data_IF_450932820815
#
_entry.id   IF_450932820815
#
_cell.length_a   1.000
_cell.length_b   1.000
_cell.length_c   1.000
_cell.angle_alpha   90.00
_cell.angle_beta   90.00
_cell.angle_gamma   90.00
#
_symmetry.space_group_name_H-M   'P 1'
#
loop_
_entity.id
_entity.type
_entity.pdbx_description
1 polymer ?
#
# COMPACT_ATOMS: atom_id res chain seq x y z
N UNK A 1 -25.35 23.88 19.80
CA UNK A 1 -24.92 24.08 17.91
C UNK A 1 -26.35 23.03 16.78
N UNK A 2 -26.69 23.62 16.31
CA UNK A 2 -27.67 22.81 15.48
C UNK A 2 -27.15 22.31 14.36
N UNK A 3 -27.61 20.77 14.40
CA UNK A 3 -27.37 20.00 13.28
C UNK A 3 -26.97 20.88 12.52
N UNK A 4 -27.94 21.55 11.56
CA UNK A 4 -28.04 22.10 10.23
C UNK A 4 -26.69 22.86 10.18
N UNK A 5 -26.22 23.46 11.63
CA UNK A 5 -24.66 24.20 11.26
C UNK A 5 -23.32 23.15 10.76
N UNK A 6 -23.74 22.00 11.49
CA UNK A 6 -22.58 20.97 11.07
C UNK A 6 -22.52 20.93 9.58
N UNK A 7 -23.60 20.33 9.46
CA UNK A 7 -24.30 19.62 7.95
C UNK A 7 -23.44 20.84 6.83
N UNK A 8 -24.33 22.01 7.31
CA UNK A 8 -23.56 23.17 6.01
C UNK A 8 -21.74 23.45 6.58
N UNK A 9 -21.17 23.18 7.05
CA UNK A 9 -19.51 23.04 7.50
C UNK A 9 -18.97 22.06 6.37
N UNK A 10 -19.75 20.68 7.18
CA UNK A 10 -19.01 19.54 6.63
C UNK A 10 -19.47 19.84 4.63
N UNK A 11 -20.54 20.11 4.38
CA UNK A 11 -20.82 20.34 2.67
C UNK A 11 -20.11 21.54 2.16
N UNK A 12 -19.36 22.79 2.86
CA UNK A 12 -18.97 23.60 2.57
C UNK A 12 -17.66 23.29 2.37
N UNK A 13 -16.94 22.62 2.88
CA UNK A 13 -15.59 21.80 3.70
C UNK A 13 -15.83 20.85 1.76
N UNK A 14 -16.44 20.13 2.16
CA UNK A 14 -16.07 18.92 0.89
C UNK A 14 -16.24 19.70 -0.60
N UNK A 15 -17.32 20.67 -0.55
CA UNK A 15 -17.11 21.29 -2.21
C UNK A 15 -15.56 22.09 -2.02
N UNK A 16 -15.01 22.68 -0.86
CA UNK A 16 -14.14 23.30 -1.38
C UNK A 16 -12.80 22.38 -1.39
N UNK A 17 -12.76 21.53 -1.07
CA UNK A 17 -11.56 20.35 -0.77
C UNK A 17 -11.42 19.79 -2.61
N UNK A 18 -13.03 19.77 -3.05
CA UNK A 18 -12.99 19.17 -3.67
C UNK A 18 -12.86 19.63 -5.41
N UNK A 19 -12.37 21.24 -5.28
CA UNK A 19 -11.63 22.44 -6.03
C UNK A 19 -10.71 21.90 -6.73
N UNK A 20 -11.09 21.71 -8.41
CA UNK A 20 -9.88 21.05 -9.39
C UNK A 20 -8.39 22.24 -8.85
N UNK A 21 -8.63 23.47 -8.73
CA UNK A 21 -7.84 24.19 -8.49
C UNK A 21 -6.57 23.86 -7.21
N UNK A 22 -7.58 23.38 -5.82
CA UNK A 22 -6.96 23.57 -5.09
C UNK A 22 -6.28 21.54 -4.98
N UNK A 23 -5.64 21.28 -6.58
CA UNK A 23 -5.53 19.78 -7.10
C UNK A 23 -4.54 19.67 -7.81
N UNK A 24 -4.12 20.78 -8.01
CA UNK A 24 -3.48 20.64 -9.81
C UNK A 24 -1.77 20.66 -9.61
N UNK A 25 -1.28 21.09 -8.31
CA UNK A 25 -0.02 20.68 -7.68
C UNK A 25 0.12 19.63 -7.30
N UNK A 26 -1.05 18.91 -6.47
CA UNK A 26 -0.83 17.96 -5.57
C UNK A 26 -0.89 15.90 -6.23
N UNK A 27 -1.50 16.04 -7.92
CA UNK A 27 -1.80 14.93 -8.23
C UNK A 27 -0.63 14.60 -9.43
N UNK A 28 0.33 13.79 -9.29
CA UNK A 28 0.78 13.05 -10.43
C UNK A 28 -0.05 13.16 -11.55
N UNK A 29 -0.12 12.91 -12.74
CA UNK A 29 -1.05 12.46 -13.41
C UNK A 29 -1.16 11.16 -14.08
N UNK A 30 -2.07 10.33 -12.95
CA UNK A 30 -2.25 8.84 -13.44
C UNK A 30 -3.05 8.65 -14.61
N UNK A 31 -3.06 8.13 -15.30
CA UNK A 31 -4.18 7.46 -16.06
C UNK A 31 -5.06 6.55 -14.81
N UNK A 32 -6.36 6.34 -15.20
CA UNK A 32 -7.47 5.95 -14.24
C UNK A 32 -7.00 4.49 -14.72
N UNK A 33 -6.33 3.67 -13.49
CA UNK A 33 -6.38 2.37 -13.25
C UNK A 33 -4.92 1.95 -13.22
N UNK A 34 -4.16 3.21 -13.10
CA UNK A 34 -2.49 2.68 -12.35
C UNK A 34 -2.72 2.54 -11.19
N UNK A 35 -1.54 1.50 -10.61
CA UNK A 35 -1.30 1.40 -9.11
C UNK A 35 -0.23 2.10 -9.09
N UNK A 36 -0.64 2.33 -7.92
CA UNK A 36 -0.16 3.21 -7.30
C UNK A 36 0.96 2.58 -6.00
N UNK A 37 1.93 2.50 -5.71
CA UNK A 37 2.82 2.30 -4.76
C UNK A 37 1.78 2.04 -3.21
N UNK A 38 2.17 1.10 -2.66
CA UNK A 38 0.63 0.66 -1.52
C UNK A 38 1.92 0.70 -0.10
N UNK A 39 1.88 1.71 0.69
CA UNK A 39 2.64 1.80 2.07
C UNK A 39 2.61 0.95 3.08
N UNK A 40 1.33 -0.18 2.63
CA UNK A 40 0.77 -1.28 3.69
C UNK A 40 0.84 -2.02 2.96
N UNK A 41 1.66 -2.57 1.80
CA UNK A 41 1.49 -3.88 0.92
C UNK A 41 3.47 -3.55 1.03
N UNK A 42 3.84 -2.28 0.90
CA UNK A 42 5.41 -2.43 0.46
C UNK A 42 6.12 -3.07 2.69
N UNK A 43 4.84 -2.21 3.62
CA UNK A 43 4.75 -2.88 5.07
C UNK A 43 5.06 -4.45 5.03
N UNK A 44 3.95 -5.22 4.18
CA UNK A 44 3.84 -6.15 4.47
C UNK A 44 4.96 -7.59 3.84
N UNK A 45 5.89 -6.74 2.86
CA UNK A 45 7.02 -7.26 2.16
C UNK A 45 8.03 -7.36 2.74
N UNK A 46 8.38 -6.11 3.85
CA UNK A 46 9.66 -6.53 4.90
C UNK A 46 9.04 -7.26 5.52
N UNK A 47 7.72 -7.53 6.19
CA UNK A 47 7.60 -8.17 7.62
C UNK A 47 7.57 -10.13 6.62
N UNK A 48 7.42 -10.16 5.73
CA UNK A 48 7.48 -11.34 4.73
C UNK A 48 8.89 -11.50 4.29
N UNK A 49 9.79 -10.86 4.25
CA UNK A 49 11.22 -10.59 4.29
C UNK A 49 11.77 -11.16 5.48
N UNK A 50 11.70 -10.54 6.20
CA UNK A 50 12.17 -10.95 7.97
C UNK A 50 11.78 -12.05 8.13
N UNK A 51 10.41 -12.57 7.65
CA UNK A 51 10.09 -14.13 8.48
C UNK A 51 10.73 -15.14 7.68
N UNK A 52 11.57 -14.48 6.47
CA UNK A 52 12.01 -15.62 5.96
C UNK A 52 13.47 -15.50 6.31
N UNK A 53 14.14 -14.91 5.77
CA UNK A 53 14.95 -14.61 6.20
C UNK A 53 15.79 -14.76 8.08
N UNK A 54 14.91 -14.70 8.99
CA UNK A 54 15.27 -15.13 10.54
C UNK A 54 13.88 -15.88 10.70
N UNK A 55 13.81 -16.83 10.87
CA UNK A 55 12.65 -17.87 10.70
C UNK A 55 12.38 -18.24 12.13
N UNK A 56 11.76 -18.06 13.00
CA UNK A 56 11.57 -18.12 14.35
C UNK A 56 11.78 -16.94 14.93
N UNK A 57 12.05 -16.05 14.65
CA UNK A 57 12.31 -14.38 15.03
C UNK A 57 11.31 -13.55 14.69
N UNK A 58 10.70 -14.11 13.72
CA UNK A 58 9.41 -13.33 13.11
C UNK A 58 8.85 -13.89 11.64
N UNK A 59 7.83 -13.47 11.93
CA UNK A 59 6.29 -14.30 11.66
C UNK A 59 5.74 -15.38 12.61
N UNK A 60 5.09 -16.28 12.31
CA UNK A 60 4.55 -16.81 13.72
C UNK A 60 4.85 -17.40 14.48
N UNK A 61 4.82 -17.49 15.87
CA UNK A 61 5.64 -17.71 16.50
C UNK A 61 5.65 -19.54 17.04
N UNK A 62 4.81 -20.40 16.19
CA UNK A 62 4.52 -21.99 16.32
C UNK A 62 5.93 -22.24 14.85
N UNK A 63 7.01 -21.42 14.39
CA UNK A 63 7.70 -22.33 13.70
C UNK A 63 8.39 -23.66 14.07
N UNK A 64 7.61 -24.77 13.59
CA UNK A 64 8.04 -26.00 13.50
C UNK A 64 9.48 -26.55 12.89
N UNK A 65 10.90 -26.91 13.09
CA UNK A 65 11.35 -27.61 12.02
C UNK A 65 11.13 -28.55 11.26
N UNK A 66 10.40 -29.05 11.09
CA UNK A 66 9.83 -30.18 10.32
C UNK A 66 8.96 -29.27 9.33
N UNK A 67 8.14 -28.41 9.68
CA UNK A 67 7.29 -27.23 8.65
C UNK A 67 8.17 -25.96 8.25
N UNK A 68 8.92 -25.70 8.09
CA UNK A 68 9.94 -24.81 8.42
C UNK A 68 9.88 -24.69 6.79
N UNK A 69 10.05 -25.16 5.84
CA UNK A 69 10.58 -25.25 4.34
C UNK A 69 9.45 -25.19 3.76
N UNK A 70 8.36 -25.19 4.36
CA UNK A 70 6.64 -25.38 3.72
C UNK A 70 6.30 -23.36 4.18
N UNK A 71 6.57 -23.22 5.11
CA UNK A 71 6.07 -21.74 5.53
C UNK A 71 7.68 -21.02 4.82
N UNK A 72 8.41 -21.10 4.64
CA UNK A 72 9.40 -20.62 4.15
C UNK A 72 8.86 -20.50 2.28
N UNK A 73 8.12 -21.81 1.63
CA UNK A 73 7.64 -21.80 0.80
C UNK A 73 6.75 -20.44 0.37
N UNK A 74 6.02 -21.25 0.69
CA UNK A 74 4.41 -20.09 0.70
C UNK A 74 5.08 -18.34 1.28
N UNK A 75 5.45 -17.95 2.09
CA UNK A 75 5.73 -16.95 1.93
C UNK A 75 6.66 -16.34 1.10
N UNK A 76 7.73 -17.21 0.42
CA UNK A 76 8.57 -16.50 -0.77
C UNK A 76 7.19 -16.24 -2.24
N UNK A 77 6.76 -17.30 -2.09
CA UNK A 77 5.57 -17.17 -3.25
C UNK A 77 4.65 -16.03 -3.22
N UNK A 78 4.08 -15.73 -2.00
CA UNK A 78 3.72 -14.43 -1.59
C UNK A 78 4.54 -12.90 -1.28
N UNK A 79 5.67 -13.39 -1.41
CA UNK A 79 6.40 -12.24 -1.47
C UNK A 79 7.15 -11.68 -2.90
N UNK A 80 7.03 -13.38 -3.68
CA UNK A 80 7.40 -12.47 -5.16
C UNK A 80 6.06 -11.97 -5.95
N UNK A 81 4.79 -12.40 -5.56
CA UNK A 81 3.62 -11.90 -5.99
C UNK A 81 3.21 -10.03 -5.79
N UNK A 82 3.74 -9.95 -4.51
CA UNK A 82 3.61 -8.85 -3.84
C UNK A 82 4.48 -7.58 -4.32
N UNK A 83 6.11 -8.28 -4.44
CA UNK A 83 6.91 -7.37 -4.53
C UNK A 83 6.86 -6.94 -6.17
N UNK A 84 7.11 -8.28 -7.07
CA UNK A 84 6.36 -7.66 -8.70
C UNK A 84 5.68 -6.86 -8.99
N UNK A 85 4.11 -6.68 -7.79
CA UNK A 85 2.89 -5.85 -8.31
C UNK A 85 3.58 -4.47 -7.73
N UNK A 86 4.40 -4.48 -6.98
CA UNK A 86 4.77 -3.17 -6.17
C UNK A 86 6.04 -2.28 -6.76
N UNK A 87 6.86 -2.99 -7.50
CA UNK A 87 7.66 -2.81 -8.72
C UNK A 87 7.47 -2.27 -9.73
N UNK A 88 6.25 -2.99 -9.94
CA UNK A 88 5.49 -2.74 -11.38
C UNK A 88 4.82 -1.17 -11.17
N UNK A 89 3.99 -0.56 -9.81
CA UNK A 89 3.36 -0.12 -9.67
C UNK A 89 4.69 1.34 -9.77
N UNK A 90 5.59 1.00 -9.00
CA UNK A 90 6.73 1.90 -8.98
C UNK A 90 6.92 2.70 -10.22
N UNK A 91 7.87 1.61 -11.15
CA UNK A 91 7.28 1.68 -12.44
C UNK A 91 6.74 3.22 -13.49
N UNK A 92 5.36 2.65 -12.96
CA UNK A 92 4.36 3.25 -13.54
C UNK A 92 4.12 4.68 -12.91
N UNK A 93 4.80 5.02 -12.01
CA UNK A 93 4.46 6.07 -11.09
C UNK A 93 6.24 7.26 -11.84
N UNK A 94 7.05 6.42 -11.84
CA UNK A 94 8.18 7.13 -12.43
C UNK A 94 8.07 7.31 -13.70
N UNK A 95 7.43 6.57 -14.99
CA UNK A 95 7.11 7.09 -16.13
C UNK A 95 6.65 8.11 -16.57
N UNK A 96 5.39 8.31 -15.66
CA UNK A 96 4.35 9.58 -15.66
C UNK A 96 5.03 10.93 -15.45
N UNK A 97 6.35 10.99 -14.87
CA UNK A 97 6.80 12.40 -14.35
C UNK A 97 8.00 12.74 -15.29
N UNK A 98 7.61 12.26 -16.31
CA UNK A 98 9.10 12.53 -17.80
C UNK A 98 7.97 12.70 -19.10
#
# INVERSE_FOLDING_TARGET
MSTDNLTKILTTTTERLSKPESHKELFHRHRDGDRLPSGKTLKEIIELSRSILCPGYYGKPTVNIRTITYHIGINIERLHKLLSDQIAAGLCFVAQKT
#
